data_IF_068791088779
#
_entry.id   IF_068791088779
#
_cell.length_a   1.000
_cell.length_b   1.000
_cell.length_c   1.000
_cell.angle_alpha   90.00
_cell.angle_beta   90.00
_cell.angle_gamma   90.00
#
_symmetry.space_group_name_H-M   'P 1'
#
loop_
_entity.id
_entity.type
_entity.pdbx_description
1 polymer ?
#
# COMPACT_ATOMS: atom_id res chain seq x y z
N UNK A 1 -6.45 -5.27 33.46
CA UNK A 1 -6.35 -4.79 32.22
C UNK A 1 -7.22 -5.73 30.72
N UNK A 2 -8.25 -5.07 31.16
CA UNK A 2 -9.25 -5.42 29.86
C UNK A 2 -7.96 -5.02 28.64
N UNK A 3 -8.27 -6.40 27.57
CA UNK A 3 -7.42 -6.29 26.40
C UNK A 3 -8.88 -5.53 25.14
N UNK A 4 -8.24 -4.62 25.08
CA UNK A 4 -9.54 -3.88 24.06
C UNK A 4 -9.44 -4.85 22.92
N UNK A 5 -10.54 -5.66 23.03
CA UNK A 5 -11.38 -6.31 21.41
C UNK A 5 -11.34 -5.18 20.54
N UNK A 6 -10.95 -4.72 20.12
CA UNK A 6 -10.68 -3.42 18.70
C UNK A 6 -11.34 -4.69 18.01
N UNK A 7 -12.30 -4.66 17.17
CA UNK A 7 -12.68 -5.21 15.59
C UNK A 7 -11.74 -4.82 14.75
N UNK A 8 -10.69 -5.69 14.48
CA UNK A 8 -9.99 -5.52 13.08
C UNK A 8 -10.24 -3.97 12.12
N UNK A 9 -9.94 -3.32 12.91
CA UNK A 9 -10.78 -1.88 12.43
C UNK A 9 -9.45 -1.71 10.64
N UNK A 10 -7.89 -2.21 10.56
CA UNK A 10 -6.99 -2.12 9.45
C UNK A 10 -7.85 -2.79 8.07
N UNK A 11 -8.34 -3.84 8.37
CA UNK A 11 -8.84 -4.53 7.39
C UNK A 11 -10.61 -3.84 6.68
N UNK A 12 -10.68 -3.17 7.57
CA UNK A 12 -12.20 -2.03 7.13
C UNK A 12 -11.34 -0.60 6.51
N UNK A 13 -10.24 -0.22 6.34
CA UNK A 13 -9.70 0.91 5.36
C UNK A 13 -8.99 0.43 4.42
N UNK A 14 -9.47 0.79 3.23
CA UNK A 14 -9.18 0.92 2.00
C UNK A 14 -8.67 1.77 1.34
N UNK A 15 -8.13 1.82 0.03
CA UNK A 15 -7.23 2.79 -0.20
C UNK A 15 -7.84 3.01 -1.96
N UNK A 16 -8.14 4.43 -1.95
CA UNK A 16 -9.23 4.68 -2.89
C UNK A 16 -8.77 5.94 -3.77
N UNK A 17 -8.72 6.26 -4.63
CA UNK A 17 -8.48 7.38 -5.64
C UNK A 17 -6.99 8.06 -4.78
N UNK A 18 -5.64 6.99 -4.34
CA UNK A 18 -4.73 7.39 -3.67
C UNK A 18 -4.93 7.78 -1.86
N UNK A 19 -6.29 7.65 -1.84
CA UNK A 19 -6.81 7.93 -0.38
C UNK A 19 -6.70 7.01 0.56
N UNK A 20 -6.92 6.92 1.63
CA UNK A 20 -7.43 5.98 2.64
C UNK A 20 -8.57 6.19 3.14
N UNK A 21 -9.54 5.16 3.09
CA UNK A 21 -10.94 5.48 3.17
C UNK A 21 -11.15 4.26 4.24
N UNK A 22 -12.68 4.63 4.55
CA UNK A 22 -13.63 3.61 5.43
C UNK A 22 -14.64 3.56 4.87
N UNK A 23 -15.69 2.72 4.30
CA UNK A 23 -17.22 2.80 3.97
C UNK A 23 -17.55 2.89 4.83
N UNK A 24 -19.30 3.52 4.62
CA UNK A 24 -19.95 3.66 5.36
C UNK A 24 -20.75 3.01 6.41
N UNK A 25 -20.73 2.06 5.87
CA UNK A 25 -21.63 0.29 6.70
C UNK A 25 -20.52 -0.09 8.01
N UNK A 26 -18.95 -0.02 7.67
CA UNK A 26 -18.04 -0.17 8.63
C UNK A 26 -17.61 0.67 9.62
N UNK A 27 -17.90 2.24 9.36
CA UNK A 27 -17.58 2.94 10.09
C UNK A 27 -19.07 3.23 10.97
N UNK A 28 -20.28 2.67 10.80
CA UNK A 28 -21.48 2.87 11.08
C UNK A 28 -21.51 2.02 12.17
N UNK A 29 -21.12 0.57 11.69
CA UNK A 29 -20.88 -0.26 12.77
C UNK A 29 -19.95 -0.31 13.63
N UNK A 30 -18.36 0.07 13.63
CA UNK A 30 -17.49 0.79 14.16
C UNK A 30 -18.31 2.18 15.53
N UNK A 31 -18.97 2.89 15.17
CA UNK A 31 -20.18 3.71 15.82
C UNK A 31 -20.93 3.30 16.43
N UNK A 32 -21.67 2.49 16.66
CA UNK A 32 -22.49 1.30 16.59
C UNK A 32 -24.35 1.54 16.56
N UNK A 33 -23.73 2.20 15.55
CA UNK A 33 -25.45 2.74 14.83
C UNK A 33 -25.68 2.58 13.10
N UNK A 34 -26.97 2.46 12.95
CA UNK A 34 -27.01 1.71 11.61
C UNK A 34 -26.82 2.56 10.38
N UNK A 35 -26.59 2.49 9.17
CA UNK A 35 -25.61 2.98 7.81
C UNK A 35 -27.05 4.00 7.46
N UNK A 36 -28.02 3.70 7.36
CA UNK A 36 -29.15 4.71 7.41
C UNK A 36 -28.83 5.72 8.32
N UNK A 37 -28.93 5.72 9.74
CA UNK A 37 -28.66 6.82 10.80
C UNK A 37 -27.50 7.56 10.64
N UNK A 38 -25.90 6.87 10.27
CA UNK A 38 -24.63 7.74 9.78
C UNK A 38 -25.24 8.51 8.73
N UNK A 39 -26.09 7.82 7.70
CA UNK A 39 -26.20 8.63 6.40
C UNK A 39 -27.11 9.83 6.57
N UNK A 40 -27.89 9.49 7.79
CA UNK A 40 -28.79 11.02 7.01
C UNK A 40 -28.17 11.79 8.49
N UNK A 41 -27.34 11.95 9.20
CA UNK A 41 -26.73 12.76 10.46
C UNK A 41 -25.70 13.41 9.24
N UNK A 42 -24.67 12.75 8.43
CA UNK A 42 -24.29 13.47 7.56
C UNK A 42 -24.83 14.42 6.72
N UNK A 43 -25.96 14.14 6.02
CA UNK A 43 -26.99 14.37 5.00
C UNK A 43 -27.36 16.01 5.91
N UNK A 44 -28.08 16.06 6.83
CA UNK A 44 -28.42 16.95 7.84
C UNK A 44 -27.22 17.95 7.81
N UNK A 45 -25.37 17.31 8.47
CA UNK A 45 -24.40 18.14 8.62
C UNK A 45 -23.67 18.25 7.39
N UNK A 46 -24.66 18.46 5.97
CA UNK A 46 -23.19 18.44 4.68
C UNK A 46 -22.42 18.98 4.68
N UNK A 47 -22.17 20.62 5.03
CA UNK A 47 -21.49 21.34 5.32
C UNK A 47 -20.34 21.34 6.28
N UNK A 48 -20.15 20.24 6.87
CA UNK A 48 -19.52 20.17 7.59
C UNK A 48 -18.45 18.82 6.61
N UNK A 49 -18.82 18.04 5.31
CA UNK A 49 -17.99 16.96 4.75
C UNK A 49 -17.85 18.00 3.40
N UNK A 50 -16.72 18.40 3.28
CA UNK A 50 -16.18 18.71 2.05
C UNK A 50 -15.65 17.37 1.21
N UNK A 51 -15.21 17.74 -0.01
CA UNK A 51 -15.05 16.22 -0.89
C UNK A 51 -13.74 15.56 -0.37
N UNK A 52 -12.58 16.21 0.01
CA UNK A 52 -11.25 15.23 1.15
C UNK A 52 -12.11 14.81 2.11
N UNK A 53 -12.98 15.28 2.88
CA UNK A 53 -13.46 14.38 4.08
C UNK A 53 -14.42 12.85 3.78
N UNK A 54 -15.22 13.26 2.90
CA UNK A 54 -16.48 12.05 2.51
C UNK A 54 -16.66 12.32 0.63
N UNK A 55 -16.38 11.59 0.28
CA UNK A 55 -17.42 11.52 -1.01
C UNK A 55 -17.83 9.86 -1.46
N UNK A 56 -18.72 9.90 -2.40
CA UNK A 56 -19.25 8.52 -2.84
C UNK A 56 -18.72 7.98 -3.61
N UNK A 57 -19.09 6.60 -3.88
CA UNK A 57 -18.06 6.16 -4.72
C UNK A 57 -18.96 5.81 -6.25
N UNK A 58 -18.04 6.09 -7.45
CA UNK A 58 -18.05 5.79 -8.49
C UNK A 58 -19.26 4.20 -8.94
N UNK A 59 -19.80 3.97 -10.03
CA UNK A 59 -20.42 2.69 -10.10
C UNK A 59 -18.84 1.44 -10.52
N UNK A 60 -18.04 1.93 -11.12
CA UNK A 60 -16.63 1.27 -11.32
C UNK A 60 -16.01 0.93 -10.34
N UNK A 61 -15.74 1.79 -9.30
CA UNK A 61 -15.06 1.66 -8.31
C UNK A 61 -15.84 0.56 -7.56
N UNK A 62 -17.17 0.72 -6.74
CA UNK A 62 -17.51 -0.47 -6.34
C UNK A 62 -17.73 -1.82 -7.41
N UNK A 63 -17.84 -1.77 -8.58
CA UNK A 63 -17.05 -2.69 -8.93
C UNK A 63 -15.88 -3.83 -9.10
N UNK A 64 -14.97 -2.78 -8.95
CA UNK A 64 -13.23 -3.38 -8.40
C UNK A 64 -13.59 -3.55 -6.91
N UNK A 65 -14.24 -2.82 -5.74
CA UNK A 65 -14.24 -3.56 -4.36
C UNK A 65 -14.94 -4.93 -4.23
N UNK A 66 -16.28 -5.01 -5.61
CA UNK A 66 -16.98 -6.42 -5.15
C UNK A 66 -15.91 -7.69 -6.01
N UNK A 67 -15.18 -7.12 -6.99
CA UNK A 67 -13.81 -8.35 -7.27
C UNK A 67 -13.29 -8.78 -6.18
N UNK A 68 -12.53 -7.58 -5.82
CA UNK A 68 -11.12 -7.66 -4.28
C UNK A 68 -12.06 -8.41 -3.28
N UNK A 69 -12.92 -8.38 -3.30
CA UNK A 69 -13.73 -8.76 -1.84
C UNK A 69 -14.70 -9.84 -2.12
N UNK A 70 -14.97 -10.42 -3.24
CA UNK A 70 -15.16 -11.78 -3.62
C UNK A 70 -14.24 -13.22 -3.37
N UNK A 71 -13.07 -12.79 -3.25
CA UNK A 71 -12.34 -13.86 -2.70
C UNK A 71 -12.16 -14.10 -1.12
N UNK A 72 -12.62 -12.91 -0.48
CA UNK A 72 -13.15 -13.17 1.09
C UNK A 72 -14.76 -13.48 0.87
N UNK A 73 -14.61 -14.82 1.72
CA UNK A 73 -16.03 -15.57 1.81
C UNK A 73 -17.01 -14.64 2.90
N UNK A 74 -17.64 -13.64 2.34
CA UNK A 74 -19.14 -13.07 2.95
C UNK A 74 -20.07 -12.77 1.89
N UNK A 75 -21.24 -13.33 2.16
CA UNK A 75 -22.40 -12.68 0.99
C UNK A 75 -22.69 -11.75 1.47
N UNK A 76 -22.35 -10.36 1.04
CA UNK A 76 -22.93 -9.29 1.27
C UNK A 76 -23.88 -8.80 0.18
N UNK A 77 -25.53 -9.07 0.34
CA UNK A 77 -26.09 -8.92 -0.36
C UNK A 77 -26.05 -7.89 -1.27
N UNK A 78 -26.23 -7.53 -2.29
CA UNK A 78 -26.32 -6.88 -3.92
C UNK A 78 -26.64 -5.40 -3.41
N UNK A 79 -25.79 -4.30 -2.93
CA UNK A 79 -26.51 -3.05 -2.41
C UNK A 79 -26.98 -2.27 -4.28
N UNK A 80 -28.05 -1.39 -3.92
CA UNK A 80 -28.73 -1.11 -4.81
C UNK A 80 -27.79 0.77 -4.63
N UNK A 81 -27.22 0.75 -4.02
CA UNK A 81 -26.67 2.14 -3.32
C UNK A 81 -25.49 2.20 -3.50
N UNK A 82 -24.90 3.25 -4.44
CA UNK A 82 -23.19 3.62 -4.04
C UNK A 82 -22.84 3.93 -2.49
N UNK A 83 -21.84 3.32 -1.85
CA UNK A 83 -21.40 3.51 -0.73
C UNK A 83 -21.01 5.13 -0.69
N UNK A 84 -20.85 5.74 0.85
CA UNK A 84 -20.45 6.60 0.89
C UNK A 84 -18.80 6.01 1.38
N UNK A 85 -17.55 7.10 1.31
CA UNK A 85 -16.64 6.30 2.03
C UNK A 85 -16.23 7.72 3.09
N UNK A 86 -15.46 7.91 3.45
CA UNK A 86 -14.61 8.55 4.50
C UNK A 86 -13.20 8.90 4.71
N UNK A 87 -12.58 9.46 4.78
CA UNK A 87 -11.35 9.91 5.14
C UNK A 87 -11.28 9.81 6.59
N UNK A 88 -9.64 9.85 7.22
CA UNK A 88 -9.82 10.38 8.52
C UNK A 88 -10.15 11.16 9.24
N UNK A 89 -10.15 12.18 8.50
CA UNK A 89 -11.06 13.96 8.83
C UNK A 89 -12.63 12.95 8.80
N UNK A 90 -13.20 12.71 7.79
CA UNK A 90 -14.37 12.49 7.46
C UNK A 90 -14.74 11.27 8.83
N UNK A 91 -14.29 10.67 9.41
CA UNK A 91 -14.28 10.05 10.16
C UNK A 91 -14.66 10.45 11.37
N UNK A 92 -13.04 11.19 12.38
CA UNK A 92 -13.73 12.09 13.10
C UNK A 92 -14.80 12.96 13.22
N UNK A 93 -15.29 13.84 12.29
CA UNK A 93 -16.42 14.67 12.22
C UNK A 93 -17.54 14.02 11.76
N UNK A 94 -18.34 12.48 11.19
CA UNK A 94 -19.03 11.50 11.57
C UNK A 94 -19.03 11.36 12.90
N UNK A 95 -18.26 11.05 14.03
CA UNK A 95 -18.39 10.64 15.27
C UNK A 95 -18.74 12.03 16.01
N UNK A 96 -18.46 13.52 15.37
CA UNK A 96 -18.60 14.41 15.99
C UNK A 96 -20.26 14.78 16.16
N UNK A 97 -20.42 14.38 14.70
CA UNK A 97 -21.74 14.50 14.36
C UNK A 97 -23.13 14.24 14.68
N UNK A 98 -22.22 12.51 14.91
CA UNK A 98 -23.33 11.65 16.01
C UNK A 98 -23.51 12.05 17.58
N UNK A 99 -22.59 12.33 18.21
CA UNK A 99 -22.66 12.91 19.06
C UNK A 99 -22.82 11.62 20.33
N UNK A 100 -22.84 10.60 20.15
CA UNK A 100 -22.92 9.24 20.94
C UNK A 100 -20.99 8.88 21.69
N UNK A 101 -21.23 8.43 22.97
CA UNK A 101 -20.05 7.87 23.49
C UNK A 101 -19.26 6.91 23.19
N UNK A 102 -19.60 6.46 22.63
CA UNK A 102 -19.36 4.71 21.65
C UNK A 102 -19.20 5.52 20.60
N UNK A 103 -19.25 6.42 19.44
CA UNK A 103 -18.97 6.96 18.52
C UNK A 103 -17.68 7.95 18.74
N UNK A 104 -18.08 8.63 19.90
CA UNK A 104 -16.52 8.99 20.46
C UNK A 104 -15.28 8.37 20.64
N UNK A 105 -15.25 7.51 21.66
CA UNK A 105 -14.32 6.47 21.79
C UNK A 105 -13.48 6.12 20.71
N UNK A 106 -14.62 4.99 19.93
CA UNK A 106 -14.30 4.54 18.38
C UNK A 106 -13.62 5.42 17.47
N UNK A 107 -14.39 6.95 17.90
CA UNK A 107 -13.38 7.47 16.73
C UNK A 107 -11.98 7.77 16.92
N UNK A 108 -11.12 7.58 18.27
CA UNK A 108 -10.10 7.85 18.41
C UNK A 108 -9.17 6.39 18.58
N UNK A 109 -9.80 5.16 18.31
CA UNK A 109 -9.56 4.13 18.09
C UNK A 109 -9.03 3.70 15.98
N UNK A 110 -10.32 4.93 15.54
CA UNK A 110 -10.09 4.36 14.01
C UNK A 110 -8.76 6.18 13.78
N UNK A 111 -8.75 6.98 14.26
CA UNK A 111 -7.39 7.81 14.25
C UNK A 111 -6.48 7.33 14.57
N UNK A 112 -6.05 6.61 15.59
CA UNK A 112 -5.09 5.43 15.39
C UNK A 112 -4.80 4.23 15.01
N UNK A 113 -5.51 4.13 14.58
CA UNK A 113 -5.53 2.95 13.43
C UNK A 113 -5.16 3.75 11.64
N UNK A 114 -5.42 4.55 11.55
CA UNK A 114 -4.79 5.45 10.23
C UNK A 114 -3.77 5.96 10.27
N UNK A 115 -3.24 6.85 12.07
CA UNK A 115 -1.96 6.83 11.92
C UNK A 115 -0.91 5.91 11.72
N UNK A 116 -1.22 4.49 12.69
CA UNK A 116 -0.40 3.42 12.11
C UNK A 116 -0.01 3.30 11.11
N UNK A 117 -0.98 2.79 9.98
CA UNK A 117 -0.84 2.80 8.72
C UNK A 117 -0.35 3.65 8.06
N UNK A 118 -0.21 5.04 8.22
CA UNK A 118 0.34 5.94 7.46
C UNK A 118 1.95 5.70 8.01
N UNK A 119 2.02 5.50 9.10
CA UNK A 119 3.95 5.24 9.72
C UNK A 119 4.03 3.94 9.01
N UNK A 120 3.53 2.75 8.96
CA UNK A 120 3.91 1.48 8.13
C UNK A 120 4.20 2.11 6.48
N UNK A 121 3.48 2.22 6.13
CA UNK A 121 3.66 2.64 4.47
C UNK A 121 5.01 3.50 3.95
N UNK A 122 5.04 4.88 5.01
CA UNK A 122 5.76 5.28 5.20
C UNK A 122 7.66 4.65 5.47
N UNK A 123 7.29 3.54 6.49
CA UNK A 123 8.63 2.53 6.64
C UNK A 123 8.78 1.24 5.51
N UNK A 124 7.81 1.31 4.28
CA UNK A 124 7.65 -0.16 3.70
C UNK A 124 8.38 1.19 2.50
N UNK A 125 7.85 2.35 2.39
CA UNK A 125 8.22 3.39 1.37
C UNK A 125 10.40 3.44 1.69
N UNK A 126 10.95 3.38 2.93
CA UNK A 126 12.48 3.33 2.90
C UNK A 126 12.64 2.63 2.43
N UNK A 127 11.99 1.24 3.02
CA UNK A 127 12.83 -0.30 2.48
C UNK A 127 12.81 -1.06 1.39
N UNK A 128 11.72 0.09 0.32
CA UNK A 128 12.08 -0.82 -1.15
C UNK A 128 12.93 0.44 -1.48
N UNK A 129 13.47 2.02 -1.35
CA UNK A 129 14.46 2.55 -1.28
C UNK A 129 15.59 1.60 -1.26
N UNK A 130 15.99 1.57 0.34
CA UNK A 130 17.20 0.75 0.16
C UNK A 130 17.19 -0.44 -0.37
N UNK A 131 16.32 -1.42 -0.85
CA UNK A 131 16.60 -2.66 -1.82
C UNK A 131 16.87 -2.04 -3.11
N UNK A 132 16.49 -0.71 -3.53
CA UNK A 132 16.62 -0.65 -5.05
C UNK A 132 18.24 -0.02 -4.67
N UNK A 133 18.73 0.76 -4.02
CA UNK A 133 20.00 1.22 -3.63
C UNK A 133 21.38 -0.53 -3.59
N UNK A 134 20.49 -1.21 -3.15
CA UNK A 134 21.68 -2.31 -2.92
C UNK A 134 21.27 -2.96 -4.41
N UNK A 135 20.15 -3.55 -4.97
CA UNK A 135 20.07 -3.48 -6.62
C UNK A 135 21.00 -3.02 -7.46
N UNK A 136 21.16 -1.73 -7.10
CA UNK A 136 21.88 -1.04 -7.75
C UNK A 136 23.37 -1.20 -7.78
N UNK A 137 23.67 -1.36 -6.78
CA UNK A 137 25.42 -1.67 -6.29
C UNK A 137 25.74 -2.87 -6.35
N UNK A 138 24.82 -3.97 -6.48
CA UNK A 138 25.18 -5.41 -6.73
C UNK A 138 25.13 -5.13 -8.54
N UNK A 139 24.44 -4.50 -8.94
CA UNK A 139 24.25 -4.59 -10.48
C UNK A 139 26.27 -3.60 -10.63
N UNK A 140 26.61 -2.68 -10.34
CA UNK A 140 27.24 -2.20 -10.42
C UNK A 140 28.79 -2.95 -9.87
N UNK A 141 28.88 -3.59 -8.71
CA UNK A 141 29.90 -4.29 -8.49
C UNK A 141 30.15 -6.38 -9.66
N UNK A 142 28.87 -6.34 -10.08
CA UNK A 142 28.95 -7.43 -11.20
C UNK A 142 29.74 -6.93 -12.80
N UNK A 143 29.16 -5.82 -12.95
CA UNK A 143 29.83 -5.23 -13.70
C UNK A 143 31.11 -4.66 -14.09
N UNK A 144 31.71 -4.19 -12.51
CA UNK A 144 33.71 -4.21 -12.85
C UNK A 144 34.29 -5.44 -12.17
N UNK A 145 33.48 -6.56 -11.87
CA UNK A 145 34.00 -7.87 -11.66
C UNK A 145 33.78 -8.79 -12.91
N UNK A 146 32.96 -8.58 -13.91
CA UNK A 146 32.92 -8.97 -15.35
C UNK A 146 33.98 -8.12 -16.10
N UNK A 147 34.28 -7.27 -16.04
CA UNK A 147 35.64 -6.32 -16.73
C UNK A 147 37.08 -7.22 -16.24
N UNK A 148 36.88 -7.05 -15.11
CA UNK A 148 38.45 -7.58 -14.21
C UNK A 148 38.67 -9.22 -14.94
N UNK A 149 37.29 -10.15 -15.37
CA UNK A 149 37.37 -11.47 -15.77
C UNK A 149 37.57 -11.46 -16.70
N UNK A 150 37.41 -10.16 -17.66
CA UNK A 150 37.67 -10.45 -19.41
C UNK A 150 39.12 -10.05 -19.28
N UNK A 151 39.69 -8.80 -18.57
CA UNK A 151 41.03 -8.32 -18.41
C UNK A 151 42.10 -10.00 -18.36
N UNK A 152 41.61 -10.71 -17.16
CA UNK A 152 42.41 -11.72 -16.29
C UNK A 152 42.23 -12.81 -17.56
N UNK A 153 40.59 -12.90 -18.55
CA UNK A 153 41.36 -13.92 -19.89
C UNK A 153 42.07 -13.48 -20.71
N UNK A 154 42.24 -12.05 -21.05
CA UNK A 154 42.73 -11.77 -22.24
C UNK A 154 44.46 -11.89 -21.81
N UNK A 155 44.73 -11.47 -20.68
CA UNK A 155 46.03 -11.76 -20.17
C UNK A 155 46.97 -13.36 -20.19
N UNK A 156 45.65 -14.51 -20.21
CA UNK A 156 46.02 -15.76 -20.01
C UNK A 156 46.02 -16.50 -21.36
N UNK A 157 45.29 -15.74 -22.36
CA UNK A 157 45.32 -15.86 -23.86
C UNK A 157 46.31 -15.31 -24.36
N UNK A 158 46.98 -14.40 -23.68
CA UNK A 158 48.38 -13.55 -24.22
C UNK A 158 49.67 -14.66 -23.90
N UNK A 159 49.43 -15.97 -22.61
CA UNK A 159 50.42 -16.25 -22.18
C UNK A 159 50.16 -17.47 -22.81
N UNK A 160 48.60 -18.13 -23.83
CA UNK A 160 48.89 -19.42 -23.85
C UNK A 160 49.25 -19.30 -25.55
N UNK A 161 49.81 -17.96 -26.21
CA UNK A 161 50.05 -18.23 -27.85
C UNK A 161 51.40 -18.97 -27.43
N UNK A 162 51.41 -20.17 -28.32
CA UNK A 162 52.57 -20.95 -28.31
C UNK A 162 53.95 -20.06 -28.85
N UNK A 163 55.04 -20.72 -28.75
CA UNK A 163 56.60 -20.69 -28.82
C UNK A 163 56.24 -21.12 -30.43
N UNK A 164 55.37 -21.55 -31.26
CA UNK A 164 55.41 -22.28 -32.42
C UNK A 164 56.09 -20.95 -33.52
N UNK A 165 56.39 -19.77 -33.63
CA UNK A 165 56.98 -19.10 -34.32
C UNK A 165 58.09 -18.53 -34.17
N UNK A 166 58.68 -18.86 -33.63
CA UNK A 166 60.05 -18.76 -33.19
C UNK A 166 61.47 -20.23 -33.86
N UNK A 167 60.73 -21.17 -34.39
CA UNK A 167 61.12 -22.27 -34.93
C UNK A 167 61.02 -22.28 -36.52
N UNK A 168 60.59 -21.55 -36.93
CA UNK A 168 60.55 -20.99 -38.43
C UNK A 168 61.51 -20.53 -39.50
N UNK A 169 62.16 -19.90 -38.66
CA UNK A 169 63.03 -18.74 -38.67
C UNK A 169 64.94 -19.09 -38.78
N UNK A 170 65.12 -20.83 -38.25
CA UNK A 170 66.28 -21.24 -37.94
C UNK A 170 66.62 -22.15 -38.76
N UNK A 171 65.55 -22.57 -39.98
CA UNK A 171 66.06 -23.25 -41.32
C UNK A 171 65.74 -22.94 -42.52
N UNK A 172 67.03 -22.02 -43.04
CA UNK A 172 67.65 -21.46 -44.22
C UNK A 172 68.70 -21.85 -44.55
N UNK A 173 68.99 -23.07 -44.96
CA UNK A 173 69.89 -23.22 -45.94
C UNK A 173 69.95 -24.11 -47.10
#
# INVERSE_FOLDING_TARGET
MKQDTCPHIEGSILTIRGQRVILDHDLARLYGVSTKRLNEQVKRNRDRFPEDFMFQLQVQEVANLRSQIATSNEPRGGRRYRPYVFTEHGAVMAANVLSSKIAIHASIVVVRTFIRMRTMLAEHGELKRRLQDIEKRLAQGFAEHEQELQEIRFLISQLERPIEQQKKTRLGF
#
